data_IF_725528607070
#
_entry.id   IF_725528607070
#
_cell.length_a   1.000
_cell.length_b   1.000
_cell.length_c   1.000
_cell.angle_alpha   90.00
_cell.angle_beta   90.00
_cell.angle_gamma   90.00
#
_symmetry.space_group_name_H-M   'P 1'
#
loop_
_entity.id
_entity.type
_entity.pdbx_description
1 polymer ?
#
# COMPACT_ATOMS: atom_id res chain seq x y z
N UNK A 1 14.38 9.12 13.73
CA UNK A 1 14.34 9.38 11.97
C UNK A 1 15.01 10.80 11.78
N UNK A 2 15.89 10.69 11.17
CA UNK A 2 16.15 12.05 10.22
C UNK A 2 14.83 12.99 9.84
N UNK A 3 14.82 13.99 10.14
CA UNK A 3 13.71 14.73 9.29
C UNK A 3 13.24 14.45 8.00
N UNK A 4 14.21 14.50 7.10
CA UNK A 4 14.14 13.73 5.65
C UNK A 4 14.30 12.61 5.46
N UNK A 5 13.92 11.81 5.96
CA UNK A 5 13.79 9.98 5.77
C UNK A 5 11.92 9.95 5.74
N UNK A 6 11.29 10.23 6.96
CA UNK A 6 10.33 10.36 7.16
C UNK A 6 9.14 10.76 5.83
N UNK A 7 9.41 11.77 5.41
CA UNK A 7 8.70 12.27 4.47
C UNK A 7 8.99 12.04 3.11
N UNK A 8 9.96 11.10 2.73
CA UNK A 8 9.98 10.24 1.78
C UNK A 8 9.59 9.23 1.97
N UNK A 9 9.34 8.42 2.86
CA UNK A 9 9.04 7.03 3.23
C UNK A 9 7.49 7.46 2.75
N UNK A 10 7.00 8.21 3.53
CA UNK A 10 5.59 8.54 3.52
C UNK A 10 5.22 8.80 2.06
N UNK A 11 5.46 9.55 1.18
CA UNK A 11 5.47 9.99 -0.27
C UNK A 11 5.64 8.59 -0.77
N UNK A 12 6.79 7.57 -0.83
CA UNK A 12 7.11 6.41 -1.54
C UNK A 12 5.35 5.20 -1.23
N UNK A 13 5.26 5.32 0.02
CA UNK A 13 3.68 4.46 0.46
C UNK A 13 2.54 4.98 -0.21
N UNK A 14 2.49 6.73 -0.15
CA UNK A 14 1.21 7.36 -0.91
C UNK A 14 1.40 6.60 -2.70
N UNK A 15 2.47 6.80 -3.11
CA UNK A 15 2.71 6.26 -4.91
C UNK A 15 2.49 4.86 -4.48
N UNK A 16 3.07 4.03 -3.69
CA UNK A 16 2.03 2.99 -3.70
C UNK A 16 0.28 2.66 -3.54
N UNK A 17 0.37 3.18 -2.49
CA UNK A 17 -1.16 3.27 -2.66
C UNK A 17 -2.15 3.85 -3.34
N UNK A 18 -1.52 4.91 -4.37
CA UNK A 18 -2.32 5.45 -6.29
C UNK A 18 -1.75 4.29 -7.23
N UNK A 19 -0.51 3.75 -7.31
CA UNK A 19 -0.50 2.72 -8.14
C UNK A 19 -1.55 1.18 -7.91
N UNK A 20 -1.57 0.74 -6.43
CA UNK A 20 -2.70 -0.20 -6.13
C UNK A 20 -4.01 0.32 -6.99
N UNK A 21 -4.36 1.71 -6.66
CA UNK A 21 -5.77 2.09 -6.45
C UNK A 21 -5.71 2.09 -8.18
N UNK A 22 -5.16 2.72 -8.95
CA UNK A 22 -4.88 3.07 -10.28
C UNK A 22 -5.26 1.37 -11.05
N UNK A 23 -4.01 0.51 -10.55
CA UNK A 23 -4.05 -0.97 -10.66
C UNK A 23 -5.57 -1.71 -10.62
N UNK A 24 -6.43 -1.37 -9.77
CA UNK A 24 -7.59 -2.01 -9.21
C UNK A 24 -8.71 -1.40 -9.92
N UNK A 25 -8.64 0.10 -10.58
CA UNK A 25 -9.55 0.94 -11.24
C UNK A 25 -9.33 0.05 -12.45
N UNK A 26 -8.45 -0.46 -13.04
CA UNK A 26 -8.00 -0.66 -14.30
C UNK A 26 -8.19 -1.87 -15.25
N UNK A 27 -7.66 -2.58 -14.14
CA UNK A 27 -8.25 -3.98 -14.12
C UNK A 27 -9.32 -5.34 -14.32
N UNK A 28 -10.22 -4.01 -13.53
CA UNK A 28 -11.59 -4.87 -13.00
C UNK A 28 -11.64 -5.68 -12.39
N UNK A 29 -13.14 -6.14 -11.48
CA UNK A 29 -13.82 -7.19 -10.43
C UNK A 29 -13.16 -8.45 -11.22
N UNK A 30 -12.03 -8.95 -10.43
CA UNK A 30 -11.38 -10.39 -10.70
C UNK A 30 -12.49 -11.90 -10.08
N UNK A 31 -12.51 -11.35 -8.82
CA UNK A 31 -13.15 -11.93 -8.05
C UNK A 31 -14.97 -12.08 -7.34
N UNK A 32 -15.49 -13.42 -7.53
CA UNK A 32 -16.93 -13.05 -6.87
C UNK A 32 -17.34 -12.19 -6.21
N UNK A 33 -16.21 -11.97 -5.40
CA UNK A 33 -16.01 -10.94 -3.60
C UNK A 33 -16.07 -9.47 -4.08
N UNK A 34 -15.11 -9.65 -5.09
CA UNK A 34 -14.72 -7.81 -5.59
C UNK A 34 -16.13 -7.30 -6.42
N UNK A 35 -16.29 -8.54 -7.44
CA UNK A 35 -17.67 -7.68 -7.97
C UNK A 35 -18.66 -7.87 -7.18
N UNK A 36 -19.09 -8.38 -6.03
CA UNK A 36 -20.09 -8.28 -5.38
C UNK A 36 -20.26 -6.58 -4.28
N UNK A 37 -18.82 -6.48 -4.10
CA UNK A 37 -18.40 -5.14 -3.57
C UNK A 37 -19.14 -3.64 -4.37
N UNK A 38 -19.86 -3.03 -4.24
CA UNK A 38 -20.21 -1.50 -4.97
C UNK A 38 -18.49 -0.90 -4.87
N UNK A 39 -18.81 -0.28 -6.40
CA UNK A 39 -17.59 0.69 -6.59
C UNK A 39 -17.26 1.84 -5.45
N UNK A 40 -18.33 2.48 -4.83
CA UNK A 40 -18.58 3.47 -3.63
C UNK A 40 -18.17 3.07 -2.72
N UNK A 41 -18.38 1.92 -2.26
CA UNK A 41 -18.25 1.22 -1.32
C UNK A 41 -16.55 0.51 -1.02
N UNK A 42 -15.69 0.00 -2.43
CA UNK A 42 -14.70 0.01 -2.55
C UNK A 42 -13.78 1.56 -1.79
N UNK A 43 -13.76 2.44 -2.52
CA UNK A 43 -13.32 3.98 -2.81
C UNK A 43 -13.80 4.22 -0.97
N UNK A 44 -14.44 4.06 -0.44
CA UNK A 44 -14.63 3.92 0.82
C UNK A 44 -13.90 3.43 1.74
N UNK A 45 -13.76 2.17 1.63
CA UNK A 45 -12.95 1.23 2.64
C UNK A 45 -11.35 1.67 2.28
N UNK A 46 -11.11 2.21 0.74
CA UNK A 46 -9.95 2.73 0.47
C UNK A 46 -9.75 4.06 1.35
N UNK A 47 -10.38 4.88 1.27
CA UNK A 47 -10.45 6.18 2.08
C UNK A 47 -9.99 5.92 3.52
N UNK A 48 -10.54 5.14 4.22
CA UNK A 48 -10.74 4.78 5.51
C UNK A 48 -9.28 4.64 5.58
N UNK A 49 -8.92 3.25 5.09
CA UNK A 49 -8.00 2.56 5.13
C UNK A 49 -6.34 3.42 5.13
N UNK A 50 -6.49 4.56 3.92
CA UNK A 50 -5.46 5.47 3.34
C UNK A 50 -5.42 7.06 4.89
N UNK A 51 -6.68 6.94 5.55
CA UNK A 51 -6.63 7.63 6.94
C UNK A 51 -6.11 7.40 8.28
N UNK A 52 -6.33 5.62 8.05
CA UNK A 52 -5.74 5.23 8.85
C UNK A 52 -4.25 5.15 9.09
N UNK A 53 -3.25 4.98 7.55
CA UNK A 53 -1.91 4.73 7.28
C UNK A 53 -1.34 6.56 8.08
N UNK A 54 -2.01 7.46 7.57
CA UNK A 54 -2.03 8.85 7.79
C UNK A 54 -1.84 8.84 9.20
N UNK A 55 -3.08 8.59 9.86
CA UNK A 55 -2.74 8.47 11.25
C UNK A 55 -1.74 7.23 12.20
N UNK A 56 -0.99 6.49 11.44
CA UNK A 56 -0.19 5.71 12.30
C UNK A 56 1.02 6.35 11.68
N UNK A 57 1.37 6.92 10.68
CA UNK A 57 2.97 7.79 10.04
C UNK A 57 3.03 8.85 11.03
N UNK A 58 1.63 9.59 11.50
CA UNK A 58 1.33 10.78 12.05
C UNK A 58 2.34 10.28 13.58
N UNK A 59 1.32 9.32 13.91
CA UNK A 59 1.57 9.02 15.34
C UNK A 59 2.99 8.56 15.79
N UNK A 60 3.77 7.93 14.55
CA UNK A 60 4.91 7.62 14.39
C UNK A 60 6.51 8.90 14.19
N UNK A 61 5.55 10.24 13.67
CA UNK A 61 6.64 11.14 13.27
C UNK A 61 6.38 11.88 14.93
N UNK A 62 4.92 11.92 15.32
CA UNK A 62 4.23 12.64 17.47
C UNK A 62 5.51 11.31 18.20
N UNK A 63 5.78 10.64 17.98
CA UNK A 63 6.76 9.54 18.95
C UNK A 63 5.67 8.77 19.94
N UNK A 64 5.04 8.74 19.25
CA UNK A 64 3.49 7.62 20.05
C UNK A 64 4.17 6.36 20.26
N UNK A 65 4.14 5.19 21.70
CA UNK A 65 4.38 4.16 21.59
C UNK A 65 3.88 3.64 21.16
N UNK A 66 4.48 2.68 20.17
CA UNK A 66 3.62 1.13 19.83
C UNK A 66 3.43 1.40 18.33
N UNK A 67 3.12 3.02 18.13
CA UNK A 67 2.87 3.36 16.19
C UNK A 67 3.71 3.04 15.58
N UNK A 68 4.90 3.03 15.52
CA UNK A 68 6.18 2.15 15.00
C UNK A 68 5.94 0.51 14.46
N UNK A 69 5.69 0.04 15.45
CA UNK A 69 5.45 -1.75 15.29
C UNK A 69 4.03 -2.08 14.32
N UNK A 70 2.34 -1.14 14.95
CA UNK A 70 1.69 -1.01 13.75
C UNK A 70 1.72 -1.02 12.50
N UNK A 71 2.46 -0.03 12.33
CA UNK A 71 3.15 0.51 10.70
C UNK A 71 3.76 -0.51 10.26
N UNK A 72 4.72 -1.13 10.87
CA UNK A 72 5.33 -2.30 10.40
C UNK A 72 4.49 -3.60 9.76
N UNK A 73 3.69 -3.98 11.28
CA UNK A 73 2.98 -4.95 10.70
C UNK A 73 1.91 -4.49 9.36
N UNK A 74 1.21 -3.62 9.49
CA UNK A 74 0.53 -2.90 8.20
C UNK A 74 0.74 -2.64 7.19
N UNK A 75 2.56 -2.60 7.05
CA UNK A 75 3.21 -2.59 5.83
C UNK A 75 3.72 -3.55 5.31
N UNK A 76 3.66 -4.89 6.64
CA UNK A 76 4.08 -5.91 5.84
C UNK A 76 3.39 -6.90 5.47
N UNK A 77 1.71 -6.64 5.74
CA UNK A 77 0.68 -6.98 5.18
C UNK A 77 0.45 -6.53 4.21
N UNK A 78 0.27 -5.49 3.87
CA UNK A 78 -0.04 -4.81 2.72
C UNK A 78 1.30 -5.62 1.75
N UNK A 79 2.32 -5.75 2.14
CA UNK A 79 3.36 -5.86 0.97
C UNK A 79 3.20 -7.31 0.63
N UNK A 80 2.45 -8.25 1.73
CA UNK A 80 2.57 -9.55 0.91
C UNK A 80 1.26 -9.77 -0.03
N UNK A 81 0.04 -9.09 0.08
CA UNK A 81 -1.16 -9.06 -0.31
C UNK A 81 -0.83 -8.25 -1.90
N UNK A 82 0.04 -7.62 -1.98
CA UNK A 82 0.80 -6.67 -3.34
C UNK A 82 1.39 -7.90 -4.41
N UNK A 83 2.24 -8.92 -3.56
CA UNK A 83 3.15 -10.12 -4.18
C UNK A 83 2.05 -11.17 -4.56
N UNK A 84 0.84 -11.44 -3.64
CA UNK A 84 -0.16 -12.36 -3.80
C UNK A 84 -0.88 -12.05 -5.17
N UNK A 85 -1.23 -10.96 -5.20
CA UNK A 85 -2.14 -9.77 -6.19
C UNK A 85 -1.13 -10.08 -7.60
N UNK A 86 -0.24 -9.75 -7.13
CA UNK A 86 0.70 -9.93 -8.85
C UNK A 86 1.27 -11.42 -9.53
N UNK A 87 1.29 -11.76 -8.42
CA UNK A 87 1.18 -13.52 -8.70
C UNK A 87 -0.39 -14.03 -9.94
N UNK A 88 -1.31 -13.18 -8.91
CA UNK A 88 -2.27 -13.75 -9.68
C UNK A 88 -2.20 -13.15 -11.03
N UNK A 89 -2.06 -11.76 -11.42
CA UNK A 89 -1.76 -11.49 -12.19
C UNK A 89 -1.42 -11.89 -13.49
N UNK A 90 0.11 -12.42 -12.98
CA UNK A 90 0.77 -13.18 -14.30
C UNK A 90 0.17 -14.42 -14.51
N UNK A 91 -0.25 -15.08 -13.75
CA UNK A 91 -0.72 -16.54 -14.01
C UNK A 91 -2.23 -16.04 -15.04
N UNK A 92 -2.93 -14.83 -14.71
CA UNK A 92 -3.78 -14.53 -15.68
C UNK A 92 -3.27 -13.87 -17.43
N UNK A 93 -2.08 -13.19 -16.88
CA UNK A 93 -1.67 -12.66 -18.36
C UNK A 93 -1.98 -11.03 -18.27
N UNK A 94 -2.61 -10.71 -17.11
CA UNK A 94 -3.14 -9.62 -16.93
C UNK A 94 -1.65 -8.32 -17.14
N UNK A 95 -0.91 -8.24 -18.03
CA UNK A 95 0.41 -7.38 -17.80
C UNK A 95 0.29 -5.98 -17.34
N UNK A 96 -1.17 -5.21 -18.18
CA UNK A 96 -1.13 -3.92 -17.66
C UNK A 96 -1.38 -3.54 -15.80
N UNK A 97 -2.17 -4.49 -15.48
CA UNK A 97 -2.75 -4.38 -13.91
C UNK A 97 -1.64 -4.89 -13.62
N UNK A 98 -0.88 -6.03 -13.48
CA UNK A 98 0.40 -6.15 -13.30
C UNK A 98 1.53 -5.04 -12.55
N UNK A 99 1.74 -4.53 -13.92
CA UNK A 99 2.57 -3.61 -14.56
C UNK A 99 2.33 -2.16 -12.82
N UNK A 100 0.78 -2.06 -12.80
CA UNK A 100 0.46 -1.29 -11.48
C UNK A 100 1.29 -1.36 -10.29
N UNK A 101 0.84 -3.38 -9.82
CA UNK A 101 0.99 -3.70 -8.85
C UNK A 101 2.17 -3.66 -8.31
N UNK A 102 3.04 -3.61 -9.50
CA UNK A 102 4.28 -4.16 -9.60
C UNK A 102 5.20 -2.88 -9.07
N UNK A 103 4.84 -1.46 -9.54
CA UNK A 103 4.64 -0.35 -9.15
C UNK A 103 4.75 0.08 -7.55
N UNK A 104 3.16 -0.35 -7.24
CA UNK A 104 2.79 -0.60 -5.96
C UNK A 104 4.03 -1.14 -4.83
N UNK A 105 4.20 -2.30 -5.43
CA UNK A 105 5.15 -2.99 -4.93
C UNK A 105 6.57 -2.83 -4.41
N UNK A 106 7.32 -2.01 -5.32
CA UNK A 106 8.39 -1.24 -5.50
C UNK A 106 8.28 0.00 -4.50
N UNK A 107 7.36 0.39 -5.07
CA UNK A 107 7.42 1.97 -3.67
C UNK A 107 6.93 1.58 -2.18
N UNK A 108 6.40 0.66 -1.97
CA UNK A 108 5.74 -0.11 -0.94
C UNK A 108 7.58 -0.37 -0.28
N UNK A 109 7.84 -1.36 -0.53
CA UNK A 109 9.23 -1.92 -0.33
C UNK A 109 10.21 -1.03 -0.07
N UNK A 110 10.76 0.21 -1.35
CA UNK A 110 11.22 1.58 -1.08
C UNK A 110 10.77 1.84 0.35
N UNK A 111 9.19 2.40 0.56
CA UNK A 111 9.39 2.75 1.60
C UNK A 111 9.57 2.42 2.84
N UNK A 112 9.36 0.92 2.98
CA UNK A 112 9.54 0.24 3.78
C UNK A 112 10.78 0.32 4.06
N UNK A 113 11.75 -0.16 3.81
CA UNK A 113 13.26 0.44 3.58
C UNK A 113 13.51 1.66 4.41
N UNK A 114 13.15 2.46 3.36
CA UNK A 114 13.64 3.89 3.94
C UNK A 114 13.50 4.26 5.54
N UNK A 115 11.69 3.15 5.95
CA UNK A 115 11.61 3.40 7.16
C UNK A 115 12.37 3.04 8.18
N UNK A 116 12.65 1.96 7.63
CA UNK A 116 13.66 0.80 8.90
C UNK A 116 14.89 0.58 8.82
N UNK A 117 15.92 1.46 7.64
CA UNK A 117 17.11 1.65 7.49
C UNK A 117 17.77 1.81 9.01
N UNK A 118 18.64 1.37 9.33
CA UNK A 118 19.98 1.63 10.59
C UNK A 118 20.58 3.11 10.04
N UNK A 119 20.63 3.75 11.03
CA UNK A 119 21.39 5.11 10.42
C UNK A 119 23.05 4.62 9.35
#
# INVERSE_FOLDING_TARGET
>A
MSPTRAPRAAFAWWGATACWFLGSLLGGRRTAVEAAVPLPVAILAYAVCAGLWAALTYGVYRGVKGTRVALAVVGALGVADLVLQLFADIAVGAVLHGAFFLAALLLSAAGFVLLFRPR
#
